data_IF_596536835831
#
_entry.id   IF_596536835831
#
_cell.length_a   1.000
_cell.length_b   1.000
_cell.length_c   1.000
_cell.angle_alpha   90.00
_cell.angle_beta   90.00
_cell.angle_gamma   90.00
#
_symmetry.space_group_name_H-M   'P 1'
#
loop_
_entity.id
_entity.type
_entity.pdbx_description
1 polymer ?
#
# COMPACT_ATOMS: atom_id res chain seq x y z
N UNK A 1 -8.99 20.44 6.68
CA UNK A 1 -8.87 19.72 7.49
C UNK A 1 -7.54 20.04 7.89
N UNK A 2 -6.30 20.69 7.23
CA UNK A 2 -5.35 20.63 8.13
C UNK A 2 -3.90 19.60 8.28
N UNK A 3 -4.58 18.35 7.56
CA UNK A 3 -3.67 17.25 7.35
C UNK A 3 -3.03 17.03 5.80
N UNK A 4 -1.75 16.82 5.91
CA UNK A 4 -1.07 16.50 4.85
C UNK A 4 -0.73 15.13 4.66
N UNK A 5 -1.25 14.06 5.41
CA UNK A 5 -1.35 12.83 5.42
C UNK A 5 -2.51 12.25 4.77
N UNK A 6 -1.98 11.62 3.94
CA UNK A 6 -3.48 10.24 2.85
C UNK A 6 -3.50 9.08 3.24
N UNK A 7 -3.84 8.62 4.07
CA UNK A 7 -4.09 7.11 3.92
C UNK A 7 -4.50 6.53 2.91
N UNK A 8 -4.66 5.44 2.39
CA UNK A 8 -4.64 4.62 1.13
C UNK A 8 -4.69 3.20 1.81
N UNK A 9 -5.78 2.65 2.18
CA UNK A 9 -6.51 1.61 2.74
C UNK A 9 -6.52 0.67 0.93
N UNK A 10 -6.06 -0.53 0.28
CA UNK A 10 -6.07 -0.46 -1.16
C UNK A 10 -7.07 -1.79 -0.88
N UNK A 11 -8.25 -1.75 0.27
CA UNK A 11 -8.74 -2.74 0.47
C UNK A 11 -9.72 -3.77 -0.58
N UNK A 12 -9.82 -3.09 -2.06
CA UNK A 12 -10.38 -3.97 -3.29
C UNK A 12 -8.95 -4.08 -4.53
N UNK A 13 -7.82 -3.46 -4.10
CA UNK A 13 -6.71 -3.64 -5.28
C UNK A 13 -6.05 -5.08 -5.12
N UNK A 14 -6.94 -5.77 -5.09
CA UNK A 14 -6.39 -7.72 -5.17
C UNK A 14 -7.54 -8.41 -6.20
N UNK A 15 -6.94 -9.64 -5.87
CA UNK A 15 -8.11 -10.42 -6.57
C UNK A 15 -8.40 -11.70 -5.65
N UNK A 16 -9.64 -12.24 -6.14
CA UNK A 16 -10.29 -13.35 -5.83
C UNK A 16 -10.02 -14.38 -6.56
N UNK A 17 -9.42 -14.64 -7.96
CA UNK A 17 -8.98 -15.75 -8.69
C UNK A 17 -7.59 -15.28 -9.43
N UNK A 18 -6.40 -16.06 -9.34
CA UNK A 18 -5.42 -15.00 -9.75
C UNK A 18 -5.35 -14.70 -11.38
N UNK A 19 -6.12 -15.73 -12.11
CA UNK A 19 -6.24 -15.58 -13.57
C UNK A 19 -7.59 -14.11 -13.84
N UNK A 20 -8.02 -13.57 -13.00
CA UNK A 20 -9.17 -12.21 -13.16
C UNK A 20 -8.35 -10.85 -13.39
N UNK A 21 -7.01 -10.62 -13.23
CA UNK A 21 -6.49 -9.70 -13.34
C UNK A 21 -4.85 -10.17 -13.81
N UNK A 22 -4.03 -8.86 -13.82
CA UNK A 22 -2.50 -9.09 -14.25
C UNK A 22 -2.09 -8.63 -12.54
N UNK A 23 -1.33 -9.08 -12.14
CA UNK A 23 -0.92 -8.83 -10.99
C UNK A 23 0.33 -7.64 -11.16
N UNK A 24 1.06 -7.72 -12.14
CA UNK A 24 1.78 -6.99 -12.61
C UNK A 24 1.39 -5.72 -13.29
N UNK A 25 0.48 -5.22 -13.86
CA UNK A 25 -0.31 -4.26 -14.25
C UNK A 25 -0.73 -3.76 -13.14
N UNK A 26 -1.76 -4.33 -12.12
CA UNK A 26 -2.49 -3.57 -11.29
C UNK A 26 -1.90 -3.39 -10.39
N UNK A 27 0.13 -3.57 -10.39
CA UNK A 27 0.89 -2.85 -9.49
C UNK A 27 1.03 -1.55 -10.23
N UNK A 28 1.23 -1.39 -11.28
CA UNK A 28 1.60 -0.21 -12.57
C UNK A 28 0.65 0.61 -11.86
N UNK A 29 -0.50 0.32 -12.03
CA UNK A 29 -1.56 1.26 -11.82
C UNK A 29 -1.61 1.74 -10.64
N UNK A 30 -1.64 1.21 -9.70
CA UNK A 30 -0.96 1.66 -8.00
C UNK A 30 -0.20 2.90 -8.04
N UNK A 31 0.89 2.68 -8.94
CA UNK A 31 2.18 3.28 -9.18
C UNK A 31 1.84 4.44 -9.51
N UNK A 32 0.94 4.46 -10.64
CA UNK A 32 0.59 5.90 -11.84
C UNK A 32 -0.55 6.73 -10.50
N UNK A 33 -1.24 5.91 -10.06
CA UNK A 33 -2.20 6.76 -9.21
C UNK A 33 -1.21 7.71 -8.18
N UNK A 34 -0.26 6.55 -7.38
CA UNK A 34 0.18 7.14 -6.13
C UNK A 34 0.95 8.88 -6.95
N UNK A 35 1.86 8.11 -8.52
CA UNK A 35 2.58 9.31 -9.06
C UNK A 35 1.42 10.70 -9.06
N UNK A 36 0.14 10.46 -9.32
CA UNK A 36 -0.87 11.37 -9.67
C UNK A 36 -1.10 12.32 -8.62
N UNK A 37 -1.28 11.57 -7.55
CA UNK A 37 -1.25 12.32 -6.10
C UNK A 37 0.08 12.98 -5.71
N UNK A 38 1.13 12.95 -5.76
CA UNK A 38 2.27 13.28 -5.62
C UNK A 38 2.57 14.42 -6.53
N UNK A 39 2.55 14.12 -7.65
CA UNK A 39 2.27 15.46 -8.72
C UNK A 39 1.71 16.45 -8.27
N UNK A 40 0.50 16.55 -8.00
CA UNK A 40 -0.90 17.14 -7.82
C UNK A 40 -0.39 17.79 -6.25
N UNK A 41 -0.13 17.57 -5.48
CA UNK A 41 0.22 17.72 -3.95
C UNK A 41 1.63 17.62 -3.90
N UNK A 42 2.35 18.86 -3.37
CA UNK A 42 3.90 18.94 -3.00
C UNK A 42 4.03 18.34 -1.66
N UNK A 43 3.31 18.59 -1.10
CA UNK A 43 3.10 18.52 0.60
C UNK A 43 2.60 17.42 0.97
N UNK A 44 2.00 16.92 0.64
CA UNK A 44 1.10 15.80 0.62
C UNK A 44 2.26 14.31 0.89
N UNK A 45 1.89 13.67 1.66
CA UNK A 45 3.00 12.57 2.35
C UNK A 45 1.60 11.24 2.16
N UNK A 46 2.12 10.42 1.19
CA UNK A 46 0.99 8.84 1.53
C UNK A 46 1.18 7.83 2.65
N UNK A 47 0.88 7.48 2.71
CA UNK A 47 0.56 6.41 3.91
C UNK A 47 -0.09 4.86 3.63
N UNK A 48 0.14 4.13 3.12
CA UNK A 48 -0.19 2.74 2.72
C UNK A 48 -0.30 2.23 3.26
N UNK A 49 -1.74 1.30 4.03
CA UNK A 49 -1.77 0.27 5.12
C UNK A 49 -2.09 -1.14 4.23
N UNK A 50 -1.15 -2.05 4.17
CA UNK A 50 -1.42 -2.80 3.79
C UNK A 50 -2.27 -3.78 4.69
N UNK A 51 -2.76 -4.78 3.87
CA UNK A 51 -3.24 -5.65 4.37
C UNK A 51 -3.66 -7.35 3.61
N UNK A 52 -3.46 -8.48 4.17
CA UNK A 52 -2.60 -9.16 3.15
C UNK A 52 -4.70 -10.41 2.48
N UNK A 53 -5.39 -9.70 3.05
CA UNK A 53 -6.83 -10.24 2.77
C UNK A 53 -7.92 -9.72 3.25
N UNK A 54 -8.98 -10.10 2.71
CA UNK A 54 -10.36 -9.17 3.35
C UNK A 54 -10.53 -8.10 3.13
N UNK A 55 -11.22 -6.86 1.99
CA UNK A 55 -12.62 -7.87 1.67
C UNK A 55 -11.84 -8.34 0.09
N UNK A 56 -10.93 -8.21 -0.49
CA UNK A 56 -10.30 -9.43 -1.29
C UNK A 56 -9.65 -10.81 -0.92
N UNK A 57 -9.42 -11.87 -1.64
CA UNK A 57 -8.98 -13.08 -1.09
C UNK A 57 -7.57 -12.90 -0.86
N UNK A 58 -6.82 -12.13 -1.88
CA UNK A 58 -5.41 -11.49 -1.62
C UNK A 58 -5.37 -10.06 -2.14
N UNK A 59 -4.89 -9.74 -1.61
CA UNK A 59 -4.30 -7.97 -1.66
C UNK A 59 -2.85 -7.90 -2.78
N UNK A 60 -2.96 -7.15 -3.34
CA UNK A 60 -1.48 -7.09 -3.72
C UNK A 60 -0.40 -6.21 -3.18
N UNK A 61 -0.98 -5.39 -2.48
CA UNK A 61 0.51 -5.00 -1.08
C UNK A 61 -0.07 -5.65 0.55
N UNK A 62 0.68 -7.11 0.33
CA UNK A 62 -0.30 -7.65 1.47
C UNK A 62 0.56 -7.04 2.80
N UNK A 63 2.02 -6.58 2.94
CA UNK A 63 2.34 -6.59 3.94
C UNK A 63 3.45 -4.83 3.71
N UNK A 64 3.75 -5.01 5.20
CA UNK A 64 4.72 -3.42 4.91
C UNK A 64 5.82 -3.11 3.84
N UNK A 65 6.72 -4.92 3.73
CA UNK A 65 7.80 -4.79 2.87
C UNK A 65 7.20 -4.37 1.63
N UNK A 66 6.40 -4.52 1.33
CA UNK A 66 5.36 -4.75 -0.11
C UNK A 66 5.43 -3.43 -0.43
N UNK A 67 4.61 -2.13 0.63
CA UNK A 67 4.40 -1.12 0.43
C UNK A 67 5.84 0.16 0.54
N UNK A 68 6.80 -0.37 1.18
CA UNK A 68 7.94 0.32 1.14
C UNK A 68 8.91 -0.03 0.16
N UNK A 69 8.60 -1.21 -0.50
CA UNK A 69 9.31 -1.58 -2.15
C UNK A 69 8.55 -0.94 -3.27
N UNK A 70 6.82 -0.54 -3.15
CA UNK A 70 6.12 -0.05 -3.89
C UNK A 70 6.72 1.87 -3.98
N UNK A 71 7.04 2.02 -2.77
CA UNK A 71 7.44 3.21 -2.38
C UNK A 71 8.50 4.12 -3.54
N UNK A 72 9.69 2.97 -3.38
CA UNK A 72 10.90 3.18 -4.47
C UNK A 72 10.05 3.15 -5.83
N UNK A 73 9.59 2.68 -5.93
CA UNK A 73 9.03 2.44 -7.17
C UNK A 73 7.92 4.16 -7.79
N UNK A 74 8.29 5.22 -6.67
CA UNK A 74 7.45 6.32 -6.91
C UNK A 74 8.63 7.52 -7.36
N UNK A 75 7.88 8.74 -7.65
CA UNK A 75 8.82 9.74 -8.18
C UNK A 75 9.02 10.69 -6.94
N UNK A 76 8.85 9.88 -5.67
CA UNK A 76 9.18 10.51 -4.25
C UNK A 76 9.09 9.78 -3.30
N UNK A 77 9.95 8.70 -2.93
CA UNK A 77 10.11 7.55 -2.38
C UNK A 77 10.07 8.30 -0.20
N UNK A 78 10.68 9.54 -0.39
CA UNK A 78 10.73 10.05 0.66
C UNK A 78 8.97 10.95 1.21
N UNK A 79 8.04 10.89 0.35
CA UNK A 79 6.61 11.07 0.29
C UNK A 79 5.80 10.18 0.68
N UNK A 80 5.96 8.55 0.38
CA UNK A 80 5.09 7.37 0.83
C UNK A 80 5.91 6.72 1.60
N UNK A 81 4.78 6.20 2.61
CA UNK A 81 5.69 5.22 3.61
C UNK A 81 4.25 4.33 4.10
N UNK A 82 4.36 3.88 5.02
CA UNK A 82 3.51 2.69 5.30
C UNK A 82 2.42 3.06 6.85
N UNK A 83 1.63 2.47 7.16
CA UNK A 83 0.55 2.92 7.98
C UNK A 83 0.60 1.96 8.35
N UNK A 84 1.00 0.61 9.97
CA UNK A 84 1.11 -0.08 9.93
C UNK A 84 -0.18 -0.82 10.71
N UNK A 85 -1.13 -1.90 10.91
CA UNK A 85 -2.24 -2.07 11.81
C UNK A 85 -1.24 -3.22 12.31
N UNK A 86 -1.35 -3.54 13.33
CA UNK A 86 -1.33 -4.29 14.37
C UNK A 86 -1.99 -5.96 13.39
N UNK A 87 -3.44 -5.58 13.61
CA UNK A 87 -4.04 -6.95 13.44
C UNK A 87 -3.87 -7.48 11.97
N UNK A 88 -3.68 -6.28 10.86
CA UNK A 88 -3.03 -6.81 9.65
C UNK A 88 -1.79 -7.71 9.33
N UNK A 89 -0.70 -7.61 10.21
CA UNK A 89 0.60 -8.23 10.46
C UNK A 89 0.34 -9.34 10.96
N UNK A 90 -0.76 -9.55 11.86
CA UNK A 90 -0.85 -10.73 13.13
C UNK A 90 -1.68 -12.08 11.76
N UNK A 91 -2.84 -10.92 10.73
CA UNK A 91 -3.24 -11.88 9.92
C UNK A 91 -2.40 -12.45 8.96
N UNK A 92 -1.34 -11.93 8.26
CA UNK A 92 -0.35 -12.26 7.59
C UNK A 92 0.83 -13.49 7.90
N UNK A 93 0.43 -13.95 9.59
CA UNK A 93 1.53 -14.49 10.33
C UNK A 93 2.80 -13.47 10.68
N UNK A 94 3.12 -12.54 10.59
CA UNK A 94 4.06 -11.68 11.02
C UNK A 94 4.16 -11.03 12.48
N UNK A 95 5.21 -11.02 12.90
CA UNK A 95 5.35 -10.10 14.61
C UNK A 95 5.08 -8.83 13.89
N UNK A 96 4.15 -8.02 14.59
CA UNK A 96 4.23 -7.06 14.50
C UNK A 96 5.47 -5.73 14.96
N UNK A 97 5.65 -5.99 15.85
CA UNK A 97 6.79 -5.44 16.80
C UNK A 97 8.56 -5.43 15.43
N UNK A 98 8.17 -6.71 14.84
CA UNK A 98 9.84 -6.91 13.91
C UNK A 98 9.22 -5.69 12.69
N UNK A 99 7.87 -5.69 12.27
CA UNK A 99 7.51 -4.79 11.11
C UNK A 99 7.90 -3.43 11.41
N UNK A 100 7.67 -3.37 12.66
CA UNK A 100 7.88 -1.36 13.22
C UNK A 100 8.84 -1.03 13.36
N UNK A 101 9.86 -2.27 13.81
CA UNK A 101 11.23 -1.59 14.17
C UNK A 101 12.15 -1.20 12.74
#
# INVERSE_FOLDING_TARGET
>A
MGTNKLVLWLAREGTYIREAKNARESVNLIVEAIYKLLAYDKEIRILIEPKPNEPMDHDYIPTIGLAIALAYRTIDEKRVGGLIETAHCILAGLDPSDEMA
#
